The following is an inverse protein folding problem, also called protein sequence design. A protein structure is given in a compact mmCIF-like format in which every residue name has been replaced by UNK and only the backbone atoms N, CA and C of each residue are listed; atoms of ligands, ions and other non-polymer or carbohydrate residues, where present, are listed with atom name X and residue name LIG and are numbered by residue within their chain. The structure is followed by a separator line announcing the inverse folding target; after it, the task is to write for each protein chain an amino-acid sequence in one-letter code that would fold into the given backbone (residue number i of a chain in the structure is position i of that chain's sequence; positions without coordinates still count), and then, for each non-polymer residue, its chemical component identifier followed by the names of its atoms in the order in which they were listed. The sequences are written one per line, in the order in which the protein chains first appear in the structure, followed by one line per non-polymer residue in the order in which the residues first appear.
data_IF_293879619289
#
_entry.id   IF_293879619289
#
_cell.length_a   1.000
_cell.length_b   1.000
_cell.length_c   1.000
_cell.angle_alpha   90.00
_cell.angle_beta   90.00
_cell.angle_gamma   90.00
#
_symmetry.space_group_name_H-M   'P 1'
#
loop_
_entity.id
_entity.type
_entity.pdbx_description
1 polymer ?
#
# COMPACT_ATOMS: atom_id res chain seq x y z
N UNK A 1 28.13 27.42 -18.43
CA UNK A 1 27.28 26.04 -18.84
C UNK A 1 27.79 25.80 -17.04
N UNK A 2 26.46 26.06 -16.33
CA UNK A 2 26.34 25.13 -15.43
C UNK A 2 25.84 23.82 -15.54
N UNK A 3 25.96 22.34 -15.46
CA UNK A 3 25.06 21.23 -15.48
C UNK A 3 24.31 21.12 -13.96
N UNK A 4 23.25 21.13 -14.04
CA UNK A 4 22.57 20.87 -12.73
C UNK A 4 22.53 19.75 -12.00
N UNK A 5 23.48 19.57 -11.54
CA UNK A 5 23.50 18.39 -10.79
C UNK A 5 22.22 17.32 -10.39
N UNK A 6 21.35 16.60 -10.95
CA UNK A 6 20.35 15.95 -10.16
C UNK A 6 20.44 14.93 -9.39
N UNK A 7 20.57 15.73 -8.42
CA UNK A 7 20.22 15.00 -6.68
C UNK A 7 19.31 13.80 -6.49
N UNK A 8 19.60 12.68 -6.73
CA UNK A 8 18.84 11.44 -6.23
C UNK A 8 18.23 11.93 -4.89
N UNK A 9 17.41 11.99 -4.62
CA UNK A 9 17.02 12.10 -3.25
C UNK A 9 15.98 10.72 -2.88
N UNK A 10 16.86 9.61 -2.86
CA UNK A 10 16.68 8.60 -1.96
C UNK A 10 17.31 8.66 -0.91
N UNK A 11 16.32 9.62 -0.31
CA UNK A 11 16.79 10.34 1.25
C UNK A 11 16.74 8.95 2.28
N UNK A 12 17.97 8.87 3.03
CA UNK A 12 17.61 7.81 4.00
C UNK A 12 17.60 8.68 5.69
N UNK A 13 16.00 8.89 5.49
CA UNK A 13 15.71 9.42 6.87
C UNK A 13 15.95 8.57 8.38
N UNK A 14 16.97 8.47 9.23
CA UNK A 14 16.97 7.69 9.65
C UNK A 14 16.75 6.00 9.77
N UNK A 15 16.81 4.79 10.08
CA UNK A 15 16.18 3.37 9.42
C UNK A 15 15.46 2.92 8.87
N UNK A 16 14.88 4.20 7.65
CA UNK A 16 13.99 4.28 6.59
C UNK A 16 13.91 4.14 5.36
N UNK A 17 14.06 3.29 4.67
CA UNK A 17 14.51 3.12 3.11
C UNK A 17 12.98 3.97 2.34
N UNK A 18 13.42 4.87 1.88
CA UNK A 18 11.92 5.10 0.92
C UNK A 18 12.21 5.64 -0.58
N UNK A 19 11.42 4.99 -1.11
CA UNK A 19 10.92 5.27 -3.21
C UNK A 19 9.87 5.68 -3.40
N UNK A 20 10.13 6.18 -4.33
CA UNK A 20 9.33 7.09 -4.90
C UNK A 20 9.19 6.70 -6.46
N UNK A 21 7.27 6.96 -6.53
CA UNK A 21 7.26 6.10 -7.70
C UNK A 21 6.12 6.90 -8.53
N UNK A 22 6.09 7.67 -9.35
CA UNK A 22 5.05 8.56 -10.29
C UNK A 22 3.71 7.27 -10.98
N UNK A 23 2.98 7.74 -10.42
CA UNK A 23 1.15 7.00 -11.04
C UNK A 23 0.16 7.63 -10.97
N UNK A 24 -0.70 7.47 -11.67
CA UNK A 24 -2.21 7.94 -11.90
C UNK A 24 -2.55 7.44 -10.70
N UNK A 25 -4.23 8.10 -9.86
CA UNK A 25 -4.65 7.70 -8.80
C UNK A 25 -6.06 7.77 -9.22
N UNK A 26 -7.06 7.36 -8.22
CA UNK A 26 -8.00 7.35 -8.05
C UNK A 26 -8.56 6.29 -7.54
N UNK A 27 -9.83 6.84 -6.60
CA UNK A 27 -10.34 6.12 -5.41
C UNK A 27 -12.42 5.81 -5.98
N UNK A 28 -12.44 4.44 -5.34
CA UNK A 28 -13.49 3.94 -5.70
C UNK A 28 -14.14 2.99 -6.98
N UNK A 29 -15.28 2.26 -6.83
CA UNK A 29 -15.62 1.75 -7.95
C UNK A 29 -16.34 3.15 -8.81
N UNK A 30 -16.46 2.23 -10.02
CA UNK A 30 -16.66 3.33 -11.68
C UNK A 30 -18.16 4.05 -11.59
N UNK A 31 -18.94 4.15 -10.28
CA UNK A 31 -20.07 4.68 -10.21
C UNK A 31 -19.80 6.21 -9.76
N UNK A 32 -19.23 7.15 -10.14
CA UNK A 32 -19.97 8.45 -10.10
C UNK A 32 -21.35 8.35 -10.54
N UNK A 33 -22.72 8.93 -10.14
CA UNK A 33 -23.83 8.69 -10.48
C UNK A 33 -24.35 8.86 -11.97
N UNK A 34 -23.31 9.11 -13.02
CA UNK A 34 -23.18 9.25 -14.10
C UNK A 34 -22.10 8.52 -15.04
N UNK A 35 -22.24 7.24 -14.61
CA UNK A 35 -21.28 6.41 -14.84
C UNK A 35 -20.25 6.65 -15.88
N UNK A 36 -19.34 7.66 -15.33
CA UNK A 36 -17.85 7.88 -15.83
C UNK A 36 -17.12 8.06 -14.60
N UNK A 37 -15.77 7.02 -15.14
CA UNK A 37 -14.58 7.08 -14.09
C UNK A 37 -14.04 8.25 -13.61
N UNK A 38 -13.93 8.43 -12.40
CA UNK A 38 -13.50 9.15 -11.61
C UNK A 38 -12.05 9.56 -11.90
N UNK A 39 -12.08 11.43 -12.27
CA UNK A 39 -10.75 12.07 -12.82
C UNK A 39 -9.77 11.16 -12.27
N UNK A 40 -8.90 10.73 -13.20
CA UNK A 40 -7.50 10.39 -12.57
C UNK A 40 -6.36 11.27 -11.91
N UNK A 41 -6.28 11.52 -11.16
CA UNK A 41 -4.84 12.62 -10.49
C UNK A 41 -3.40 12.01 -10.64
N UNK A 42 -2.50 12.53 -11.23
CA UNK A 42 -1.46 12.33 -11.15
C UNK A 42 -0.45 12.66 -9.61
N UNK A 43 0.14 11.17 -9.04
CA UNK A 43 0.19 11.44 -8.05
C UNK A 43 1.92 11.03 -7.79
N UNK A 44 2.90 10.91 -6.31
CA UNK A 44 3.85 10.31 -6.50
C UNK A 44 3.56 9.25 -5.39
N UNK A 45 3.95 8.43 -5.22
CA UNK A 45 3.61 7.07 -4.68
C UNK A 45 4.85 7.00 -3.75
N UNK A 46 4.60 6.94 -2.47
CA UNK A 46 5.95 6.28 -1.77
C UNK A 46 5.56 4.99 -0.96
N UNK A 47 6.64 4.19 -0.97
CA UNK A 47 6.72 2.91 -0.22
C UNK A 47 7.91 2.99 0.86
N UNK A 48 7.59 3.34 2.09
CA UNK A 48 8.87 3.58 3.38
C UNK A 48 8.48 1.82 3.75
N UNK A 49 10.08 2.05 3.97
CA UNK A 49 10.05 0.71 4.80
C UNK A 49 11.30 1.15 6.19
N UNK A 50 10.48 0.33 7.13
CA UNK A 50 11.90 0.06 8.49
C UNK A 50 12.98 -0.68 7.71
N UNK A 51 13.96 -0.30 8.95
CA UNK A 51 15.10 -1.82 8.14
C UNK A 51 15.77 -2.02 10.32
N UNK A 52 14.57 -2.79 10.60
CA UNK A 52 14.75 -3.21 11.81
C UNK A 52 14.20 -4.88 11.81
N UNK A 53 15.29 -5.79 11.43
CA UNK A 53 14.90 -7.10 11.06
C UNK A 53 14.06 -7.84 11.60
N UNK A 54 13.54 -7.69 12.84
CA UNK A 54 12.17 -8.28 13.67
C UNK A 54 10.85 -7.81 13.43
N UNK A 55 10.59 -6.40 13.47
CA UNK A 55 10.19 -5.46 12.97
C UNK A 55 9.82 -4.61 12.28
N UNK A 56 10.37 -5.45 10.88
CA UNK A 56 10.09 -4.77 9.76
C UNK A 56 9.11 -4.47 9.08
N UNK A 57 8.49 -3.32 8.86
CA UNK A 57 7.14 -2.96 8.33
C UNK A 57 6.99 -1.83 7.16
N UNK A 58 6.97 -2.07 6.32
CA UNK A 58 6.31 -0.74 5.35
C UNK A 58 5.23 -0.05 5.56
N UNK A 59 5.48 1.30 4.77
CA UNK A 59 3.85 1.78 4.63
C UNK A 59 3.70 2.79 3.24
N UNK A 60 2.73 2.87 2.74
CA UNK A 60 2.34 3.32 1.62
C UNK A 60 1.56 4.90 1.92
N UNK A 61 2.25 5.33 0.77
CA UNK A 61 1.89 6.85 1.38
C UNK A 61 2.00 7.36 0.14
N UNK A 62 0.58 8.26 -0.75
CA UNK A 62 0.09 8.44 -1.92
C UNK A 62 -0.09 10.30 -1.67
N UNK A 63 0.97 11.24 -2.53
CA UNK A 63 0.63 12.59 -2.18
C UNK A 63 0.12 12.80 -4.01
N UNK A 64 -0.70 13.92 -3.71
CA UNK A 64 -0.91 14.86 -5.33
C UNK A 64 0.19 15.44 -6.03
N UNK A 65 0.82 15.16 -6.83
CA UNK A 65 1.48 15.63 -7.43
C UNK A 65 2.42 17.27 -8.04
N UNK A 66 1.04 17.88 -7.70
CA UNK A 66 1.31 19.45 -8.10
C UNK A 66 1.35 19.81 -6.58
N UNK A 67 0.26 20.07 -5.85
CA UNK A 67 -0.05 20.32 -4.56
C UNK A 67 1.05 20.45 -3.24
N UNK A 68 1.66 18.40 -3.61
CA UNK A 68 1.94 18.22 -2.49
C UNK A 68 0.96 17.23 -1.18
N UNK A 69 -0.26 17.49 -1.45
CA UNK A 69 -0.67 17.09 -0.51
C UNK A 69 -1.38 15.54 0.14
N UNK A 70 -1.18 15.31 0.95
CA UNK A 70 -0.99 13.80 1.55
C UNK A 70 -2.72 13.16 1.33
N UNK A 71 -2.61 12.26 -0.04
CA UNK A 71 -4.40 11.56 -0.15
C UNK A 71 -4.49 10.33 0.68
N UNK A 72 -3.59 9.69 0.92
CA UNK A 72 -3.19 8.47 1.27
C UNK A 72 -2.26 8.34 1.96
N UNK A 73 -2.25 7.47 3.64
CA UNK A 73 -1.33 7.03 4.09
C UNK A 73 -1.84 6.12 5.04
N UNK A 74 -1.10 4.62 5.11
CA UNK A 74 -1.75 3.88 6.07
C UNK A 74 -0.41 2.53 5.91
N UNK A 75 0.08 2.29 6.73
CA UNK A 75 0.45 0.78 6.69
C UNK A 75 0.29 -0.38 6.13
N UNK A 76 1.13 -0.62 5.51
CA UNK A 76 0.45 -2.30 4.48
C UNK A 76 0.66 -3.37 5.22
N UNK A 77 -0.99 -4.06 5.21
CA UNK A 77 -0.91 -4.98 6.01
C UNK A 77 -0.84 -6.14 5.06
N UNK A 78 -0.76 -7.47 5.69
CA UNK A 78 -1.16 -8.58 5.02
C UNK A 78 -2.56 -8.94 4.57
N UNK A 79 -3.48 -8.32 5.15
CA UNK A 79 -4.83 -8.95 4.66
C UNK A 79 -5.32 -7.90 3.61
N UNK A 80 -4.26 -6.29 3.08
CA UNK A 80 -5.04 -6.18 1.55
C UNK A 80 -5.10 -6.82 0.28
N UNK A 81 -6.12 -6.44 -0.66
CA UNK A 81 -6.66 -7.57 -1.48
C UNK A 81 -5.52 -6.54 -2.43
N UNK A 82 -4.73 -7.07 -3.19
CA UNK A 82 -4.07 -6.45 -3.96
C UNK A 82 -4.23 -7.32 -5.51
N UNK A 83 -4.95 -6.54 -6.28
CA UNK A 83 -4.74 -7.38 -7.81
C UNK A 83 -3.96 -6.57 -8.64
N UNK A 84 -3.15 -7.31 -9.63
CA UNK A 84 -2.27 -6.83 -10.61
C UNK A 84 -3.89 -7.12 -11.76
N UNK A 85 -4.28 -5.60 -11.78
CA UNK A 85 -5.02 -5.35 -13.51
C UNK A 85 -4.75 -4.72 -14.60
N UNK A 86 -4.73 -6.19 -15.54
CA UNK A 86 -4.12 -5.24 -16.93
C UNK A 86 -5.17 -4.44 -17.18
N UNK A 87 -5.27 -3.30 -17.08
CA UNK A 87 -6.72 -2.65 -17.48
C UNK A 87 -6.27 -1.94 -19.15
N UNK A 88 -4.91 -2.28 -19.85
CA UNK A 88 -5.18 -2.60 -21.42
C UNK A 88 -5.96 -3.01 -21.84
N UNK A 89 -6.63 -3.69 -21.55
CA UNK A 89 -7.79 -4.34 -22.55
C UNK A 89 -9.48 -3.63 -22.17
N UNK A 90 -9.25 -2.02 -21.57
CA UNK A 90 -10.11 -0.80 -21.75
C UNK A 90 -9.91 -0.76 -22.74
N UNK A 91 -10.89 -0.34 -23.85
CA UNK A 91 -10.56 0.93 -24.81
C UNK A 91 -10.33 2.40 -24.60
N UNK A 92 -9.12 2.56 -24.81
CA UNK A 92 -8.21 4.03 -24.29
C UNK A 92 -7.46 3.75 -23.46
N UNK A 93 -7.19 2.82 -22.76
CA UNK A 93 -6.31 2.45 -21.85
C UNK A 93 -4.94 2.11 -22.26
N UNK A 94 -3.63 2.67 -22.51
CA UNK A 94 -2.31 1.77 -22.48
C UNK A 94 -1.41 1.50 -21.81
N UNK A 95 -2.04 2.16 -20.48
CA UNK A 95 -1.26 2.30 -19.30
C UNK A 95 -1.71 0.86 -18.13
N UNK A 96 -0.13 0.30 -17.81
CA UNK A 96 -0.57 -0.99 -16.79
C UNK A 96 -1.46 -0.37 -15.35
N UNK A 97 -2.11 -1.49 -15.05
CA UNK A 97 -2.57 -0.85 -13.45
C UNK A 97 -2.90 -1.78 -12.53
N UNK A 98 -2.84 -1.52 -11.26
CA UNK A 98 -3.65 -2.21 -10.73
C UNK A 98 -4.19 -1.72 -9.27
N UNK A 99 -5.16 -2.14 -8.72
CA UNK A 99 -6.13 -1.84 -7.44
C UNK A 99 -5.88 -2.60 -5.88
N UNK A 100 -5.74 -1.94 -4.77
CA UNK A 100 -5.65 -2.23 -3.83
C UNK A 100 -6.93 -1.83 -3.10
N UNK A 101 -7.77 -3.18 -2.86
CA UNK A 101 -8.83 -2.74 -2.06
C UNK A 101 -8.15 -3.10 -0.68
N UNK A 102 -8.79 -2.48 0.43
CA UNK A 102 -8.51 -2.79 2.09
C UNK A 102 -10.32 -2.37 2.40
N UNK A 103 -10.69 -3.36 2.92
CA UNK A 103 -11.92 -3.54 4.00
C UNK A 103 -11.82 -3.15 5.23
N UNK A 104 -12.57 -2.05 5.49
CA UNK A 104 -13.06 -1.39 6.33
C UNK A 104 -13.77 -1.80 7.20
N UNK A 105 -13.90 -2.72 8.25
CA UNK A 105 -14.31 -3.38 9.16
C UNK A 105 -15.33 -1.85 9.90
N UNK A 106 -16.48 -1.16 9.13
CA UNK A 106 -17.37 -0.49 10.10
C UNK A 106 -18.84 -1.49 10.42
N UNK A 107 -18.46 -1.61 11.85
CA UNK A 107 -19.64 -1.72 12.61
C UNK A 107 -20.06 -0.53 12.71
N UNK A 108 -21.71 -0.70 11.79
CA UNK A 108 -22.62 0.06 11.43
C UNK A 108 -23.73 -0.12 13.21
N UNK A 109 -23.90 0.67 13.71
CA UNK A 109 -24.96 0.64 14.80
C UNK A 109 -25.91 -0.36 15.44
N UNK A 110 -26.46 -0.70 13.85
CA UNK A 110 -27.27 -1.86 13.38
C UNK A 110 -26.92 -3.26 13.06
N UNK A 111 -25.68 -3.41 13.20
CA UNK A 111 -25.09 -4.95 13.46
C UNK A 111 -25.29 -5.76 12.15
N UNK A 112 -25.50 -4.58 11.30
CA UNK A 112 -25.39 -5.19 10.10
C UNK A 112 -24.31 -4.96 8.97
N UNK A 113 -23.35 -5.86 8.68
CA UNK A 113 -22.02 -5.91 8.05
C UNK A 113 -22.24 -5.46 6.78
N UNK A 114 -22.00 -4.25 6.48
CA UNK A 114 -22.07 -3.76 5.22
C UNK A 114 -20.24 -3.05 4.70
N UNK A 115 -19.39 -4.23 4.56
CA UNK A 115 -18.49 -4.24 4.60
C UNK A 115 -18.35 -3.56 3.56
N UNK A 116 -17.73 -2.37 2.93
CA UNK A 116 -17.37 -1.53 1.94
C UNK A 116 -16.07 -1.50 1.66
N UNK A 117 -15.50 -2.18 0.95
CA UNK A 117 -13.77 -2.34 0.06
C UNK A 117 -13.90 -0.87 0.08
N UNK A 118 -12.65 -0.04 0.35
CA UNK A 118 -12.19 1.03 0.12
C UNK A 118 -11.24 0.63 -1.16
N UNK A 119 -11.48 0.82 -2.46
CA UNK A 119 -11.32 0.33 -3.80
C UNK A 119 -9.93 1.77 -4.09
N UNK A 120 -8.17 1.45 -3.97
CA UNK A 120 -7.50 2.53 -5.05
C UNK A 120 -7.29 2.00 -5.98
N UNK A 121 -7.25 2.87 -7.43
CA UNK A 121 -6.84 2.30 -8.34
C UNK A 121 -5.67 3.35 -8.68
N UNK A 122 -4.36 2.40 -9.31
CA UNK A 122 -2.95 2.75 -9.63
C UNK A 122 -2.83 2.66 -10.69
N UNK A 123 -2.76 3.53 -12.02
CA UNK A 123 -2.08 3.63 -13.27
C UNK A 123 -0.75 4.11 -13.80
N UNK A 124 0.02 3.37 -14.23
CA UNK A 124 1.12 4.00 -14.68
C UNK A 124 1.12 3.97 -15.97
N UNK A 125 2.80 4.97 -16.21
CA UNK A 125 2.46 5.61 -17.83
C UNK A 125 3.84 4.51 -18.26
N UNK A 126 4.35 3.80 -17.50
CA UNK A 126 5.18 2.32 -17.97
C UNK A 126 5.32 1.61 -17.31
N UNK A 127 5.49 0.05 -18.11
CA UNK A 127 5.48 -0.75 -17.15
C UNK A 127 6.78 -1.27 -16.19
N UNK A 128 7.60 -0.65 -16.28
CA UNK A 128 9.11 -0.15 -15.18
C UNK A 128 8.44 0.09 -13.75
N UNK A 129 7.49 1.19 -13.96
CA UNK A 129 7.19 2.09 -12.56
C UNK A 129 6.32 0.99 -11.95
N UNK A 130 5.43 0.49 -12.83
CA UNK A 130 4.55 -0.73 -12.68
C UNK A 130 5.29 -1.68 -11.64
N UNK A 131 5.89 -2.60 -12.41
CA UNK A 131 7.14 -4.10 -11.82
C UNK A 131 7.22 -2.66 -10.63
N UNK A 132 8.28 -2.02 -10.35
CA UNK A 132 8.76 -1.29 -9.13
C UNK A 132 7.10 -1.25 -8.27
N UNK A 133 5.97 -0.67 -8.49
CA UNK A 133 5.44 -0.33 -7.37
C UNK A 133 4.79 -1.78 -7.09
N UNK A 134 4.28 -3.25 -7.74
CA UNK A 134 4.04 -4.34 -7.55
C UNK A 134 5.16 -5.18 -6.97
N UNK A 135 5.93 -4.77 -6.79
CA UNK A 135 8.03 -5.33 -5.92
C UNK A 135 7.42 -4.85 -4.71
N UNK A 136 7.63 -3.51 -4.61
CA UNK A 136 7.78 -2.75 -3.58
C UNK A 136 6.54 -2.84 -2.51
N UNK A 137 5.13 -3.27 -3.12
CA UNK A 137 3.80 -3.69 -2.38
C UNK A 137 4.04 -5.22 -1.86
N UNK A 138 4.31 -6.04 -2.95
CA UNK A 138 4.41 -7.16 -2.60
C UNK A 138 5.46 -7.41 -1.20
N UNK A 139 6.52 -7.36 -1.46
CA UNK A 139 7.70 -6.80 -0.81
C UNK A 139 6.81 -6.66 0.73
N UNK A 140 6.40 -5.41 0.80
CA UNK A 140 5.57 -5.11 1.96
C UNK A 140 4.44 -5.68 2.54
N UNK A 141 3.48 -6.59 1.77
CA UNK A 141 2.69 -7.46 2.38
C UNK A 141 3.54 -8.49 2.86
N UNK A 142 4.48 -8.91 2.71
CA UNK A 142 5.57 -10.08 3.00
C UNK A 142 5.54 -9.41 4.38
N UNK A 143 6.40 -8.61 4.52
CA UNK A 143 6.92 -8.07 5.93
C UNK A 143 5.50 -7.81 6.99
N UNK A 144 4.43 -7.07 6.77
CA UNK A 144 3.74 -7.32 7.24
C UNK A 144 3.37 -9.00 7.66
N UNK A 145 3.44 -9.75 6.64
CA UNK A 145 3.28 -11.41 7.04
C UNK A 145 3.94 -11.91 8.23
N UNK A 146 5.10 -11.41 7.99
CA UNK A 146 6.56 -12.11 9.01
C UNK A 146 6.40 -10.94 10.31
N UNK A 147 6.06 -9.66 10.41
CA UNK A 147 5.81 -9.32 11.84
C UNK A 147 4.53 -9.82 12.41
N UNK A 148 3.79 -10.53 11.91
CA UNK A 148 2.50 -10.87 12.32
C UNK A 148 2.42 -12.25 13.08
N UNK A 149 3.63 -13.19 11.94
CA UNK A 149 3.96 -14.34 12.45
C UNK A 149 5.07 -14.50 14.04
N UNK A 150 6.02 -13.51 14.15
CA UNK A 150 6.85 -13.52 15.06
C UNK A 150 5.61 -12.80 16.30
N UNK A 151 5.13 -11.65 16.03
CA UNK A 151 4.09 -11.61 17.54
C UNK A 151 3.30 -12.81 17.99
N UNK A 152 2.61 -13.61 16.77
CA UNK A 152 1.92 -14.90 17.33
C UNK A 152 3.10 -15.73 17.62
N UNK A 153 4.00 -15.96 17.33
CA UNK A 153 5.28 -16.44 18.29
C UNK A 153 5.87 -16.20 19.87
N UNK A 154 5.77 -15.09 19.46
CA UNK A 154 5.94 -14.34 20.97
C UNK A 154 5.27 -14.58 22.01
N UNK A 155 3.40 -13.64 21.41
CA UNK A 155 2.77 -14.18 22.34
C UNK A 155 2.57 -15.63 22.79
N UNK A 156 2.51 -16.90 22.05
CA UNK A 156 2.87 -18.52 22.58
C UNK A 156 3.56 -18.95 23.35
N UNK A 157 4.87 -18.38 22.74
CA UNK A 157 6.03 -18.50 23.79
C UNK A 157 5.62 -17.80 25.16
N UNK A 158 5.35 -16.72 25.48
CA UNK A 158 5.20 -15.58 26.79
C UNK A 158 3.85 -16.83 27.55
N UNK A 159 2.86 -16.77 26.90
CA UNK A 159 2.02 -17.83 27.61
C UNK A 159 1.99 -19.35 27.66
N UNK A 160 3.06 -20.08 27.52
CA UNK A 160 3.68 -21.08 27.50
C UNK A 160 4.60 -20.77 29.14
N UNK A 161 5.57 -19.88 28.96
CA UNK A 161 5.97 -19.38 30.04
C UNK A 161 5.38 -19.44 30.96
N UNK A 162 4.42 -18.59 30.90
CA UNK A 162 3.51 -17.85 31.85
C UNK A 162 2.14 -19.13 33.30
N UNK A 163 2.20 -19.81 31.96
CA UNK A 163 0.62 -20.43 32.02
C UNK A 163 1.22 -22.14 33.09
N UNK A 164 2.19 -22.01 32.72
CA UNK A 164 2.44 -23.16 34.27
C UNK A 164 1.82 -24.91 33.94
N UNK A 165 2.91 -25.45 32.86
CA UNK A 165 2.92 -26.75 32.54
C UNK A 165 3.23 -27.37 33.87
N UNK A 166 3.32 -26.88 34.69
CA UNK A 166 3.48 -27.48 35.86
C UNK A 166 1.77 -28.18 36.44
N UNK A 167 1.61 -29.58 35.96
CA UNK A 167 0.46 -30.38 36.66
C UNK A 167 0.87 -30.65 37.91
N UNK A 168 1.29 -30.01 38.93
CA UNK A 168 1.01 -30.60 40.49
C UNK A 168 0.17 -31.21 40.66
#
# INVERSE_FOLDING_TARGET
MNATDRSDTNGMLGNVKVQHIMAWYRTGDDSDSDGRPGALQRVVVAVTQTCKQEDDRAALIVTDYTSGAVLFRKVIEKEWNYTNRDERDAPGSARAGCCISIYDEHLTDEGYFNGYDDVYHFQFDNDVEHAQFDALFLKGQELARRYHCTLEDNLIAKVLETGGNRLE
#
